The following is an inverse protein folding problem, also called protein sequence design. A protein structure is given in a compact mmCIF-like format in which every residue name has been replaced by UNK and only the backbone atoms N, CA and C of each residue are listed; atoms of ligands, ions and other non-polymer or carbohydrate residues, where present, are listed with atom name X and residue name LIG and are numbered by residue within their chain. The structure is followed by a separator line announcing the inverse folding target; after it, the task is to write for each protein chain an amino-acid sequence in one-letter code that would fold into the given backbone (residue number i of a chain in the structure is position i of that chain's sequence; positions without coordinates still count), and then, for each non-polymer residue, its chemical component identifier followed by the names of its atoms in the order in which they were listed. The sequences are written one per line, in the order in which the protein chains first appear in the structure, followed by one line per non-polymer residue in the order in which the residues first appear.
data_IF_939358372299
#
_entry.id   IF_939358372299
#
_cell.length_a   1.000
_cell.length_b   1.000
_cell.length_c   1.000
_cell.angle_alpha   90.00
_cell.angle_beta   90.00
_cell.angle_gamma   90.00
#
_symmetry.space_group_name_H-M   'P 1'
#
loop_
_entity.id
_entity.type
_entity.pdbx_description
1 polymer ?
#
# COMPACT_ATOMS: atom_id res chain seq x y z
N UNK A 1 -4.98 1.00 -7.98
CA UNK A 1 -3.81 0.21 -7.66
C UNK A 1 -3.18 0.62 -8.98
N UNK A 2 -1.74 1.46 -8.97
CA UNK A 2 -1.13 1.74 -10.08
C UNK A 2 0.59 0.76 -9.97
N UNK A 3 0.96 0.85 -11.11
CA UNK A 3 2.56 0.74 -10.98
C UNK A 3 2.49 -0.87 -10.75
N UNK A 4 1.63 -1.63 -10.81
CA UNK A 4 2.02 -3.17 -10.38
C UNK A 4 2.90 -3.98 -11.21
N UNK A 5 3.38 -3.91 -12.31
CA UNK A 5 4.30 -4.61 -13.40
C UNK A 5 5.27 -3.76 -12.78
N UNK A 6 5.64 -3.19 -12.06
CA UNK A 6 7.19 -2.74 -11.86
C UNK A 6 7.14 -3.85 -10.38
N UNK A 7 6.68 -4.13 -10.04
CA UNK A 7 6.79 -4.72 -8.81
C UNK A 7 7.52 -6.19 -8.83
N UNK A 8 8.30 -6.99 -8.22
CA UNK A 8 8.85 -8.49 -8.37
C UNK A 8 7.48 -9.16 -8.11
N UNK A 9 7.90 -10.53 -8.69
CA UNK A 9 6.82 -11.66 -7.71
C UNK A 9 6.40 -11.92 -6.28
N UNK A 10 7.61 -11.60 -5.61
CA UNK A 10 7.58 -11.93 -4.49
C UNK A 10 9.36 -10.81 -3.39
N UNK A 11 8.98 -10.58 -2.46
CA UNK A 11 10.52 -10.26 -1.92
C UNK A 11 10.20 -8.68 -1.45
N UNK A 12 9.60 -8.04 -1.89
CA UNK A 12 9.20 -6.75 -1.38
C UNK A 12 8.54 -6.35 0.20
N UNK A 13 8.73 -5.37 0.39
CA UNK A 13 7.52 -4.93 1.53
C UNK A 13 6.53 -3.59 1.16
N UNK A 14 5.71 -3.88 1.36
CA UNK A 14 4.33 -2.89 1.83
C UNK A 14 4.00 -1.92 2.61
N UNK A 15 3.81 -0.86 2.42
CA UNK A 15 3.36 -0.36 3.55
C UNK A 15 1.71 0.74 2.84
N UNK A 16 0.72 0.14 3.68
CA UNK A 16 -0.49 0.30 3.04
C UNK A 16 -1.16 1.32 4.21
N UNK A 17 -1.08 2.16 5.02
CA UNK A 17 -1.33 2.74 6.54
C UNK A 17 -2.64 3.97 5.88
N UNK A 18 -3.64 3.39 6.06
CA UNK A 18 -4.95 4.46 6.03
C UNK A 18 -4.77 5.47 6.29
N UNK A 19 -5.60 6.82 6.22
CA UNK A 19 -6.10 7.86 6.93
C UNK A 19 -7.06 7.59 7.94
N UNK A 20 -6.45 7.89 9.38
CA UNK A 20 -7.54 7.39 10.49
C UNK A 20 -8.63 8.45 10.85
N UNK A 21 -9.78 7.44 10.34
CA UNK A 21 -11.25 8.44 10.69
C UNK A 21 -12.17 7.55 11.20
N UNK A 22 -12.69 8.27 12.50
CA UNK A 22 -13.05 7.63 13.44
C UNK A 22 -14.64 6.95 13.03
N UNK A 23 -14.96 5.78 13.88
CA UNK A 23 -15.65 4.83 13.21
C UNK A 23 -15.96 4.15 11.80
N UNK A 24 -14.97 4.98 11.14
CA UNK A 24 -14.80 4.05 9.64
C UNK A 24 -14.53 2.87 9.79
N UNK A 25 -15.07 2.14 8.95
CA UNK A 25 -14.21 0.87 8.40
C UNK A 25 -13.42 0.75 6.91
N UNK A 26 -12.56 1.92 6.22
CA UNK A 26 -11.98 2.21 5.59
C UNK A 26 -11.50 3.32 5.27
N UNK A 27 -9.86 3.31 4.88
CA UNK A 27 -9.75 4.78 4.53
C UNK A 27 -8.83 4.78 3.24
N UNK A 28 -8.64 6.09 2.28
CA UNK A 28 -7.84 6.13 1.68
C UNK A 28 -6.31 6.25 2.13
N UNK A 29 -5.74 5.25 1.02
CA UNK A 29 -4.03 5.12 1.46
C UNK A 29 -3.50 5.66 0.03
N UNK A 30 -2.19 5.88 0.06
CA UNK A 30 -1.19 5.65 -0.93
C UNK A 30 -0.24 4.54 -0.62
N UNK A 31 -0.26 3.79 -1.21
CA UNK A 31 0.33 2.43 -0.68
C UNK A 31 1.85 2.51 -1.83
N UNK A 32 2.74 2.48 -0.76
CA UNK A 32 4.46 2.24 -1.39
C UNK A 32 4.57 1.10 -1.16
N UNK A 33 5.66 0.43 -2.16
CA UNK A 33 6.48 -0.38 -2.22
C UNK A 33 7.85 -0.45 -1.90
N UNK A 34 8.12 -0.92 -1.02
CA UNK A 34 9.49 -1.04 -0.28
C UNK A 34 10.62 -2.14 -1.48
N UNK A 35 10.93 -1.77 -2.10
CA UNK A 35 11.97 -2.53 -3.16
C UNK A 35 13.41 -2.53 -2.18
N UNK A 36 13.93 -4.14 -2.92
CA UNK A 36 15.61 -4.27 -2.09
C UNK A 36 16.50 -3.30 -2.48
#
# INVERSE_FOLDING_TARGET
MGNLHLLPDDGFKIICQPVNIYKASAGWVRPIAILP
#
